data_IF_152696073113
#
_entry.id   IF_152696073113
#
_cell.length_a   1.000
_cell.length_b   1.000
_cell.length_c   1.000
_cell.angle_alpha   90.00
_cell.angle_beta   90.00
_cell.angle_gamma   90.00
#
_symmetry.space_group_name_H-M   'P 1'
#
loop_
_entity.id
_entity.type
_entity.pdbx_description
1 polymer ?
#
# COMPACT_ATOMS: atom_id res chain seq x y z
N UNK A 1 -10.39 -5.18 -20.14
CA UNK A 1 -9.63 -4.19 -18.80
C UNK A 1 -9.59 -4.26 -17.78
N UNK A 2 -8.53 -4.27 -16.63
CA UNK A 2 -8.32 -4.67 -15.33
C UNK A 2 -9.39 -3.53 -14.71
N UNK A 3 -10.51 -3.58 -14.01
CA UNK A 3 -11.08 -2.80 -13.51
C UNK A 3 -10.18 -2.59 -12.02
N UNK A 4 -9.40 -1.25 -12.03
CA UNK A 4 -9.09 -0.90 -10.75
C UNK A 4 -9.83 -0.82 -9.41
N UNK A 5 -9.70 -2.08 -8.60
CA UNK A 5 -10.10 -2.11 -7.40
C UNK A 5 -9.49 -1.67 -5.91
N UNK A 6 -8.37 -1.38 -6.00
CA UNK A 6 -7.61 -1.28 -4.68
C UNK A 6 -7.40 0.18 -4.77
N UNK A 7 -7.52 0.89 -3.95
CA UNK A 7 -6.19 2.29 -3.39
C UNK A 7 -5.16 2.11 -2.76
N UNK A 8 -4.19 1.46 -3.24
CA UNK A 8 -2.66 1.80 -2.79
C UNK A 8 -2.42 3.69 -2.11
N UNK A 9 -2.38 3.25 -1.00
CA UNK A 9 -1.71 4.84 -0.01
C UNK A 9 0.00 4.55 0.81
N UNK A 10 0.35 5.01 0.02
CA UNK A 10 2.29 5.45 0.99
C UNK A 10 1.63 6.70 1.84
N UNK A 11 2.09 6.56 2.90
CA UNK A 11 1.75 7.75 4.11
C UNK A 11 3.46 7.41 4.57
N UNK A 12 4.34 8.76 4.39
CA UNK A 12 5.23 8.47 5.20
C UNK A 12 5.32 9.87 6.03
N UNK A 13 5.27 9.71 7.39
CA UNK A 13 5.22 10.76 8.70
C UNK A 13 6.27 11.96 8.19
N UNK A 14 5.61 13.06 8.09
CA UNK A 14 6.67 13.99 7.56
C UNK A 14 7.66 14.10 6.33
N UNK A 15 7.54 13.15 5.14
CA UNK A 15 8.01 13.66 3.76
C UNK A 15 6.58 13.95 3.07
N UNK A 16 5.60 14.64 2.85
CA UNK A 16 4.90 15.22 1.74
C UNK A 16 5.63 14.56 0.30
N UNK A 17 6.50 14.48 0.17
CA UNK A 17 6.98 14.09 -1.24
C UNK A 17 6.80 12.44 -1.50
N UNK A 18 6.89 11.76 -0.53
CA UNK A 18 6.38 9.96 -0.36
C UNK A 18 4.92 10.34 -0.48
N UNK A 19 4.06 10.54 -0.32
CA UNK A 19 3.00 10.76 0.38
C UNK A 19 2.01 10.44 -1.44
N UNK A 20 1.70 9.19 -1.01
CA UNK A 20 1.02 9.23 -2.89
C UNK A 20 -0.32 7.88 -2.93
N UNK A 21 -1.27 8.33 -3.16
CA UNK A 21 -2.50 7.40 -3.79
C UNK A 21 -2.68 7.12 -5.22
N UNK A 22 -2.88 6.02 -5.39
CA UNK A 22 -2.23 5.26 -6.54
C UNK A 22 -3.83 4.22 -7.21
N UNK A 23 -4.68 3.97 -7.56
CA UNK A 23 -5.70 2.91 -8.06
C UNK A 23 -5.13 1.87 -8.59
N UNK A 24 -4.69 0.82 -8.17
CA UNK A 24 -4.27 -0.30 -8.66
C UNK A 24 -5.62 -1.73 -8.73
N UNK A 25 -5.47 -2.57 -9.89
CA UNK A 25 -5.73 -4.03 -10.21
C UNK A 25 -5.60 -4.91 -9.11
N UNK A 26 -6.06 -6.03 -9.13
CA UNK A 26 -6.46 -7.19 -8.07
C UNK A 26 -4.93 -7.92 -8.29
N UNK A 27 -4.17 -7.97 -9.63
CA UNK A 27 -2.93 -7.95 -9.77
C UNK A 27 -1.92 -7.46 -9.65
N UNK A 28 -2.48 -6.58 -9.29
CA UNK A 28 -0.85 -5.84 -8.91
C UNK A 28 -1.19 -5.67 -7.45
N UNK A 29 -2.05 -5.46 -6.66
CA UNK A 29 -2.80 -5.67 -5.50
C UNK A 29 -1.74 -7.21 -4.59
N UNK A 30 -1.84 -8.22 -5.42
CA UNK A 30 -1.56 -9.47 -5.06
C UNK A 30 -0.14 -9.75 -5.14
N UNK A 31 1.08 -8.92 -6.41
CA UNK A 31 2.25 -8.82 -6.55
C UNK A 31 2.68 -7.52 -4.90
N UNK A 32 2.02 -6.41 -4.82
CA UNK A 32 2.34 -6.10 -3.67
C UNK A 32 2.71 -7.03 -1.88
N UNK A 33 1.25 -7.32 -2.31
CA UNK A 33 1.25 -8.26 -1.05
C UNK A 33 2.26 -9.41 -0.91
N UNK A 34 2.36 -10.09 -2.05
CA UNK A 34 3.79 -10.75 -1.71
C UNK A 34 5.14 -10.54 -1.71
N UNK A 35 5.61 -9.38 -2.27
CA UNK A 35 6.89 -8.60 -2.29
C UNK A 35 6.85 -8.14 -0.57
N UNK A 36 5.77 -8.08 -0.31
CA UNK A 36 5.78 -7.46 1.14
C UNK A 36 5.84 -8.76 2.25
N UNK A 37 5.28 -10.05 1.61
CA UNK A 37 5.62 -11.06 2.48
C UNK A 37 7.14 -11.84 2.44
N UNK A 38 7.95 -11.23 1.16
CA UNK A 38 8.50 -11.67 1.12
C UNK A 38 10.00 -10.50 1.79
N UNK A 39 9.71 -9.34 2.24
CA UNK A 39 10.44 -8.11 2.92
C UNK A 39 10.94 -7.75 1.86
N UNK A 40 10.65 -7.69 0.63
CA UNK A 40 11.39 -7.10 -0.51
C UNK A 40 10.71 -5.45 -0.98
N UNK A 41 9.73 -5.60 0.17
CA UNK A 41 9.26 -3.84 0.22
C UNK A 41 10.39 -2.62 -0.36
N UNK A 42 11.10 -2.81 1.01
CA UNK A 42 12.53 -1.98 1.29
C UNK A 42 11.97 -0.73 1.80
N UNK A 43 10.76 -0.66 2.44
CA UNK A 43 10.07 0.24 3.15
C UNK A 43 10.42 1.11 4.69
N UNK A 44 10.80 1.52 5.45
CA UNK A 44 11.12 1.74 6.62
C UNK A 44 9.85 2.08 7.01
N UNK A 45 9.29 0.91 7.74
CA UNK A 45 7.79 1.46 8.57
C UNK A 45 8.01 2.31 10.17
N UNK A 46 9.08 3.01 10.47
CA UNK A 46 8.75 3.77 11.49
C UNK A 46 9.11 5.45 10.65
N UNK A 47 9.38 5.40 9.30
CA UNK A 47 9.04 6.86 8.83
C UNK A 47 7.63 6.57 7.21
N UNK A 48 7.76 5.14 6.81
CA UNK A 48 6.56 5.48 5.95
C UNK A 48 5.38 4.16 6.11
N UNK A 49 4.17 3.97 5.92
CA UNK A 49 3.36 2.99 5.84
C UNK A 49 2.74 2.87 4.30
N UNK A 50 3.16 1.38 4.15
CA UNK A 50 2.18 1.45 2.90
C UNK A 50 0.56 0.45 3.44
N UNK A 51 -0.18 1.35 3.24
CA UNK A 51 -1.78 0.75 3.11
C UNK A 51 -2.50 0.80 1.99
N UNK A 52 -3.44 -0.51 1.77
CA UNK A 52 -4.26 -0.58 0.73
C UNK A 52 -5.74 -0.77 0.89
N UNK A 53 -6.53 0.20 0.56
CA UNK A 53 -8.16 0.84 0.71
C UNK A 53 -8.83 0.08 -0.27
N UNK A 54 -10.19 -0.80 -0.12
CA UNK A 54 -11.20 -1.23 -1.12
C UNK A 54 -11.39 -0.06 -1.64
N UNK A 55 -12.45 0.08 -2.70
CA UNK A 55 -13.16 1.03 -3.60
C UNK A 55 -14.38 1.58 -2.39
N UNK A 56 -14.74 1.34 -0.97
CA UNK A 56 -15.38 1.94 0.12
C UNK A 56 -14.68 2.53 0.95
N UNK A 57 -13.42 2.48 0.95
CA UNK A 57 -12.28 3.36 2.28
C UNK A 57 -11.66 2.14 3.34
N UNK A 58 -12.22 0.99 2.97
CA UNK A 58 -11.71 -0.01 4.50
C UNK A 58 -9.90 -0.46 3.77
N UNK A 59 -9.56 -0.82 5.12
CA UNK A 59 -7.95 -0.98 4.73
C UNK A 59 -8.20 -2.50 4.65
N UNK A 60 -7.58 -3.05 3.65
CA UNK A 60 -7.77 -4.47 3.36
C UNK A 60 -6.50 -5.29 3.38
N UNK A 61 -5.53 -4.35 3.24
CA UNK A 61 -3.99 -4.43 3.64
C UNK A 61 -3.30 -3.70 4.05
N UNK A 62 -2.30 -3.49 4.82
CA UNK A 62 -0.98 -2.77 5.47
C UNK A 62 -0.33 -3.29 5.26
N UNK A 63 1.67 -2.77 5.16
CA UNK A 63 2.61 -3.43 5.31
C UNK A 63 2.94 -3.31 6.66
N UNK A 64 3.06 -1.97 6.86
CA UNK A 64 3.83 -1.48 8.54
C UNK A 64 2.64 -2.17 9.46
N UNK A 65 2.74 -3.10 9.73
CA UNK A 65 2.24 -3.28 10.92
C UNK A 65 2.26 -2.37 12.54
N UNK A 66 1.05 -0.71 12.18
CA UNK A 66 1.18 0.29 13.25
C UNK A 66 0.82 -0.76 14.64
N UNK A 67 1.55 -1.00 15.76
CA UNK A 67 1.29 -1.34 16.89
C UNK A 67 1.03 -0.96 17.86
#
# INVERSE_FOLDING_TARGET
>A
MSEKKYLLVMDCHGKEDHDGERWIDEQEFQRIKDRSKDGKVGLNCSECNLKIEDADGNIVFSHCEIK
#
